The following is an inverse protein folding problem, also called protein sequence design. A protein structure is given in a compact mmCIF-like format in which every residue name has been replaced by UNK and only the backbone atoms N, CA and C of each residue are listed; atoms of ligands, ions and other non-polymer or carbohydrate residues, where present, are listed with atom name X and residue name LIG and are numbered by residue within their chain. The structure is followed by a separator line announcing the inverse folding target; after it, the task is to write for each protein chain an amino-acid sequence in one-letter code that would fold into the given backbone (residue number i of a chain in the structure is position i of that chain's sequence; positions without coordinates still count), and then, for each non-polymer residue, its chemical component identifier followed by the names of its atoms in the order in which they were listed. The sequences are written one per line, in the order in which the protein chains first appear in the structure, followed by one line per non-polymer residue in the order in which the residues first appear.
data_IF_240701006376
#
_entry.id   IF_240701006376
#
_cell.length_a   1.000
_cell.length_b   1.000
_cell.length_c   1.000
_cell.angle_alpha   90.00
_cell.angle_beta   90.00
_cell.angle_gamma   90.00
#
_symmetry.space_group_name_H-M   'P 1'
#
loop_
_entity.id
_entity.type
_entity.pdbx_description
1 polymer ?
#
# COMPACT_ATOMS: atom_id res chain seq x y z
N UNK A 1 53.60 -44.90 -15.08
CA UNK A 1 54.12 -43.88 -14.09
C UNK A 1 53.55 -43.00 -15.33
N UNK A 2 53.39 -41.75 -14.17
CA UNK A 2 53.25 -40.28 -15.20
C UNK A 2 51.80 -39.98 -16.01
N UNK A 3 51.34 -39.21 -15.98
CA UNK A 3 50.26 -38.03 -15.20
C UNK A 3 49.27 -37.68 -15.47
N UNK A 4 47.79 -37.55 -15.06
CA UNK A 4 46.70 -36.87 -15.57
C UNK A 4 46.85 -35.32 -15.71
N UNK A 5 45.75 -35.26 -16.97
CA UNK A 5 45.26 -33.91 -16.13
C UNK A 5 44.07 -33.87 -17.33
N UNK A 6 42.84 -34.21 -16.70
CA UNK A 6 41.40 -33.60 -17.21
C UNK A 6 41.44 -32.56 -17.35
N UNK A 7 41.14 -31.98 -18.97
CA UNK A 7 40.34 -30.03 -18.37
C UNK A 7 38.83 -30.04 -18.53
N UNK A 8 38.64 -29.58 -17.31
CA UNK A 8 37.23 -29.32 -17.24
C UNK A 8 37.18 -27.82 -17.21
N UNK A 9 36.46 -26.92 -18.23
CA UNK A 9 36.25 -25.72 -18.65
C UNK A 9 34.57 -25.68 -18.32
N UNK A 10 34.80 -24.80 -16.62
CA UNK A 10 33.09 -24.41 -16.62
C UNK A 10 32.61 -23.32 -16.83
N UNK A 11 32.05 -23.08 -17.72
CA UNK A 11 31.90 -21.97 -18.58
C UNK A 11 30.62 -21.12 -17.60
N UNK A 12 31.17 -20.07 -17.06
CA UNK A 12 30.10 -19.54 -15.88
C UNK A 12 28.94 -19.31 -16.17
N UNK A 13 28.69 -19.74 -15.06
CA UNK A 13 26.61 -19.49 -14.31
C UNK A 13 26.64 -17.87 -15.04
N UNK A 14 25.58 -17.54 -15.71
CA UNK A 14 25.74 -16.32 -16.20
C UNK A 14 24.01 -15.22 -15.25
N UNK A 15 24.81 -15.39 -13.78
CA UNK A 15 23.19 -15.49 -12.77
C UNK A 15 23.05 -13.92 -12.71
N UNK A 16 22.16 -13.68 -13.74
CA UNK A 16 21.93 -12.10 -13.75
C UNK A 16 20.88 -11.64 -12.86
N UNK A 17 21.52 -10.44 -11.85
CA UNK A 17 21.08 -9.96 -10.84
C UNK A 17 20.46 -9.27 -11.25
N UNK A 18 19.08 -9.60 -11.79
CA UNK A 18 18.16 -8.52 -11.86
C UNK A 18 17.96 -7.78 -10.27
N UNK A 19 17.61 -6.44 -10.21
CA UNK A 19 17.71 -5.85 -9.27
C UNK A 19 16.23 -5.29 -8.60
N UNK A 20 15.98 -6.27 -7.70
CA UNK A 20 14.08 -6.51 -7.36
C UNK A 20 13.59 -5.07 -6.86
N UNK A 21 13.37 -4.03 -7.83
CA UNK A 21 12.42 -3.08 -7.58
C UNK A 21 11.83 -2.61 -6.78
N UNK A 22 11.66 -2.41 -5.06
CA UNK A 22 10.80 -2.52 -5.02
C UNK A 22 9.20 -2.03 -5.71
N UNK A 23 8.03 -2.79 -5.43
CA UNK A 23 6.56 -2.30 -6.18
C UNK A 23 6.32 -0.86 -5.37
N UNK A 24 6.34 0.01 -6.16
CA UNK A 24 6.23 1.65 -5.67
C UNK A 24 4.42 1.31 -5.25
N UNK A 25 4.27 1.87 -4.22
CA UNK A 25 2.89 1.76 -3.67
C UNK A 25 3.01 3.05 -4.54
N UNK A 26 1.55 3.38 -5.27
CA UNK A 26 1.23 5.01 -5.62
C UNK A 26 0.77 5.42 -4.63
N UNK A 27 1.41 6.45 -4.65
CA UNK A 27 1.34 7.85 -4.17
C UNK A 27 0.88 9.08 -4.55
N UNK A 28 0.14 9.14 -4.18
CA UNK A 28 -1.30 10.34 -4.61
C UNK A 28 -1.47 11.72 -3.41
N UNK A 29 -0.62 13.35 -4.27
CA UNK A 29 -1.16 14.10 -3.30
C UNK A 29 -2.57 14.95 -3.33
N UNK A 30 -3.28 15.24 -2.46
CA UNK A 30 -4.73 15.97 -2.93
C UNK A 30 -5.32 16.99 -1.60
N UNK A 31 -6.00 16.75 -1.67
CA UNK A 31 -7.45 17.53 -0.86
C UNK A 31 -8.64 16.55 -0.16
N UNK A 32 -8.54 16.51 1.04
CA UNK A 32 -9.60 15.67 1.83
C UNK A 32 -11.07 16.39 2.14
N UNK A 33 -11.68 16.12 1.74
CA UNK A 33 -12.68 16.86 2.73
C UNK A 33 -13.54 15.19 3.61
N UNK A 34 -14.74 15.81 4.56
CA UNK A 34 -15.47 14.13 5.00
C UNK A 34 -17.00 14.78 5.03
N UNK A 35 -17.75 13.74 4.95
CA UNK A 35 -19.43 13.57 4.81
C UNK A 35 -19.64 14.33 6.21
N UNK A 36 -20.58 15.06 5.72
CA UNK A 36 -21.83 15.19 7.31
C UNK A 36 -22.47 14.28 7.32
N UNK A 37 -23.25 14.39 8.47
CA UNK A 37 -23.89 13.32 9.43
C UNK A 37 -25.32 13.00 8.45
N UNK A 38 -25.77 13.52 7.79
CA UNK A 38 -26.83 13.56 6.96
C UNK A 38 -26.78 12.00 5.74
N UNK A 39 -25.38 11.99 5.63
CA UNK A 39 -25.67 10.59 4.79
C UNK A 39 -25.66 9.65 5.30
N UNK A 40 -25.36 9.33 6.39
CA UNK A 40 -25.07 7.94 7.81
C UNK A 40 -27.25 7.25 7.21
N UNK A 41 -26.32 6.05 7.21
CA UNK A 41 -27.10 5.41 6.60
C UNK A 41 -27.70 5.46 5.36
N UNK A 42 -27.18 5.85 4.27
CA UNK A 42 -27.76 6.00 3.19
C UNK A 42 -26.50 4.95 2.17
N UNK A 43 -26.95 4.52 0.76
CA UNK A 43 -26.13 3.61 0.17
C UNK A 43 -25.31 4.60 -0.36
N UNK A 44 -23.89 3.83 -0.84
CA UNK A 44 -22.66 4.03 -1.29
C UNK A 44 -22.64 3.29 -2.51
N UNK A 45 -22.03 4.18 -3.12
CA UNK A 45 -21.68 3.35 -4.69
C UNK A 45 -21.35 1.74 -4.65
N UNK A 46 -20.47 1.52 -3.35
CA UNK A 46 -20.54 0.22 -3.68
C UNK A 46 -21.73 -1.21 -3.19
N UNK A 47 -22.52 -0.19 -3.19
CA UNK A 47 -24.16 -0.58 -1.99
C UNK A 47 -23.91 -1.19 -0.95
N UNK A 48 -23.04 -0.52 -0.36
CA UNK A 48 -23.01 -0.72 1.68
C UNK A 48 -23.96 0.50 2.29
N UNK A 49 -24.19 0.22 3.41
CA UNK A 49 -24.67 1.67 4.03
C UNK A 49 -23.57 2.49 4.75
N UNK A 50 -23.48 3.41 4.32
CA UNK A 50 -22.34 4.45 4.25
C UNK A 50 -22.42 4.60 6.16
N UNK A 51 -21.10 4.51 6.84
CA UNK A 51 -21.45 4.63 8.02
C UNK A 51 -20.32 5.80 8.49
N UNK A 52 -20.78 6.44 9.42
CA UNK A 52 -20.23 7.72 9.77
C UNK A 52 -18.82 7.15 10.58
N UNK A 53 -19.06 6.44 11.42
CA UNK A 53 -17.79 5.97 12.01
C UNK A 53 -17.16 4.89 12.01
N UNK A 54 -17.30 4.35 10.73
CA UNK A 54 -16.49 3.32 10.01
C UNK A 54 -15.14 4.60 9.40
N UNK A 55 -13.94 3.59 9.13
CA UNK A 55 -13.27 4.43 8.37
C UNK A 55 -12.74 4.00 7.04
N UNK A 56 -14.06 4.54 6.12
CA UNK A 56 -14.00 4.21 5.16
C UNK A 56 -13.79 5.84 4.03
N UNK A 57 -14.17 6.11 2.69
CA UNK A 57 -13.61 6.89 2.05
C UNK A 57 -14.17 6.73 0.67
N UNK A 58 -14.16 7.98 -0.21
CA UNK A 58 -14.84 8.07 -1.32
C UNK A 58 -14.01 8.45 -2.31
N UNK A 59 -13.62 7.97 -3.19
CA UNK A 59 -12.88 8.14 -4.52
C UNK A 59 -12.79 7.85 -5.82
N UNK A 60 -13.04 8.80 -6.88
CA UNK A 60 -13.26 8.87 -7.79
C UNK A 60 -13.16 7.66 -8.92
N UNK A 61 -11.83 6.83 -8.79
CA UNK A 61 -11.36 5.99 -9.61
C UNK A 61 -10.89 4.83 -8.92
N UNK A 62 -10.45 4.85 -7.69
CA UNK A 62 -10.15 3.61 -6.61
C UNK A 62 -11.02 2.49 -7.08
N UNK A 63 -10.80 1.29 -7.44
CA UNK A 63 -11.35 0.11 -6.83
C UNK A 63 -12.33 0.37 -5.14
N UNK A 64 -13.56 -0.16 -5.61
CA UNK A 64 -13.70 -0.46 -3.73
C UNK A 64 -13.30 -1.51 -3.66
N UNK A 65 -12.73 -1.20 -1.77
CA UNK A 65 -12.21 -2.69 -1.11
C UNK A 65 -10.52 -1.97 -1.31
N UNK A 66 -10.46 -1.03 -2.24
CA UNK A 66 -8.86 -0.51 -2.12
C UNK A 66 -8.58 0.22 -0.86
N UNK A 67 -7.57 -0.19 0.26
CA UNK A 67 -7.26 0.05 1.37
C UNK A 67 -6.36 1.35 1.16
N UNK A 68 -6.33 2.07 1.69
CA UNK A 68 -5.55 3.59 1.92
C UNK A 68 -4.93 4.11 3.20
N UNK A 69 -3.66 4.60 3.27
CA UNK A 69 -3.05 5.21 4.27
C UNK A 69 -3.32 6.43 3.61
N UNK A 70 -3.56 7.47 4.64
CA UNK A 70 -4.38 9.11 4.21
C UNK A 70 -3.82 9.53 5.43
N UNK A 71 -2.68 10.63 5.22
CA UNK A 71 -2.30 11.46 6.13
C UNK A 71 -2.51 12.86 5.51
N UNK A 72 -2.62 13.33 6.77
CA UNK A 72 -2.85 15.65 6.76
C UNK A 72 -1.12 16.03 6.81
N UNK A 73 -1.32 16.26 5.74
CA UNK A 73 0.48 17.02 5.72
C UNK A 73 0.37 18.18 6.61
N UNK A 74 -0.40 19.18 7.40
CA UNK A 74 -0.64 20.20 8.03
C UNK A 74 -0.47 19.32 9.45
N UNK A 75 -0.57 18.20 9.79
CA UNK A 75 -0.32 17.94 11.14
C UNK A 75 0.45 16.42 11.24
N UNK A 76 1.01 15.47 10.12
CA UNK A 76 1.90 14.74 10.56
C UNK A 76 0.36 13.15 10.78
N UNK A 77 -0.71 13.65 10.98
CA UNK A 77 -1.36 12.67 11.39
C UNK A 77 -1.61 11.73 9.90
N UNK A 78 -2.21 10.49 9.95
CA UNK A 78 -2.42 9.28 9.78
C UNK A 78 -3.47 8.56 9.83
N UNK A 79 -4.09 7.74 8.95
CA UNK A 79 -5.42 6.95 9.04
C UNK A 79 -5.25 6.26 8.06
N UNK A 80 -5.41 4.98 8.09
CA UNK A 80 -6.18 3.88 7.31
C UNK A 80 -7.83 3.76 7.03
N UNK A 81 -7.83 3.91 5.42
CA UNK A 81 -9.65 3.37 5.05
C UNK A 81 -9.36 2.51 4.07
N UNK A 82 -10.61 2.54 3.82
CA UNK A 82 -11.43 1.67 2.88
C UNK A 82 -12.25 2.32 1.51
N UNK A 83 -11.79 2.11 0.74
CA UNK A 83 -12.53 3.09 -0.71
C UNK A 83 -14.19 2.37 -0.81
N UNK A 84 -15.15 2.74 -0.81
CA UNK A 84 -16.33 1.92 -0.54
C UNK A 84 -17.72 3.16 -1.25
N UNK A 85 -16.86 4.50 -1.79
CA UNK A 85 -18.13 5.28 -2.33
C UNK A 85 -17.32 5.96 -3.71
N UNK A 86 -18.10 6.44 -4.53
CA UNK A 86 -17.37 7.04 -5.55
C UNK A 86 -17.70 8.61 -5.45
N UNK A 87 -16.99 9.34 -6.04
CA UNK A 87 -16.77 11.39 -5.68
C UNK A 87 -15.44 11.62 -5.47
N UNK A 88 -15.01 12.50 -4.51
CA UNK A 88 -15.41 13.62 -4.42
C UNK A 88 -16.06 14.22 -5.85
N UNK A 89 -17.53 15.32 -6.44
CA UNK A 89 -17.93 15.48 -7.54
C UNK A 89 -17.47 16.98 -7.58
N UNK A 90 -16.71 17.34 -6.27
CA UNK A 90 -15.97 19.04 -6.22
C UNK A 90 -15.13 19.03 -6.59
N UNK A 91 -14.47 19.86 -7.36
CA UNK A 91 -13.36 20.35 -8.11
C UNK A 91 -12.13 20.59 -6.64
N UNK A 92 -11.24 20.54 -6.83
CA UNK A 92 -10.27 20.66 -5.87
C UNK A 92 -10.09 19.45 -5.32
N UNK A 93 -11.24 18.54 -5.06
CA UNK A 93 -10.75 17.67 -3.95
C UNK A 93 -10.65 16.17 -4.45
N UNK A 94 -9.52 15.67 -3.87
CA UNK A 94 -9.05 13.93 -4.47
C UNK A 94 -9.63 12.77 -3.58
N UNK A 95 -10.36 13.19 -2.10
CA UNK A 95 -10.94 11.81 -1.67
C UNK A 95 -12.10 13.03 -0.57
N UNK A 96 -12.80 11.78 -0.31
CA UNK A 96 -14.08 12.24 0.82
C UNK A 96 -14.06 11.29 2.04
N UNK A 97 -13.38 11.71 3.45
CA UNK A 97 -13.62 10.50 4.30
C UNK A 97 -14.68 10.54 4.67
N UNK A 98 -14.82 9.25 5.70
CA UNK A 98 -15.80 9.22 6.42
C UNK A 98 -15.92 10.49 8.28
N UNK A 99 -16.55 10.97 8.61
CA UNK A 99 -16.46 11.66 10.10
C UNK A 99 -15.43 10.66 11.01
N UNK A 100 -15.50 9.95 11.41
CA UNK A 100 -14.26 9.10 12.37
C UNK A 100 -12.76 9.15 11.71
N UNK A 101 -12.96 8.76 10.70
CA UNK A 101 -11.12 9.02 9.71
C UNK A 101 -10.92 10.69 9.95
N UNK A 102 -12.04 11.51 9.68
CA UNK A 102 -11.58 13.20 9.97
C UNK A 102 -11.41 13.35 11.14
N UNK A 103 -11.77 12.71 12.24
CA UNK A 103 -11.46 13.23 13.47
C UNK A 103 -9.86 12.51 13.70
N UNK A 104 -9.64 11.53 13.71
CA UNK A 104 -8.58 10.66 13.60
C UNK A 104 -7.74 11.74 12.85
N UNK A 105 -7.59 12.64 11.73
CA UNK A 105 -6.46 12.80 11.01
C UNK A 105 -6.91 14.52 11.28
N UNK A 106 -7.39 14.77 12.64
CA UNK A 106 -7.64 16.39 13.13
C UNK A 106 -8.28 17.52 11.99
N UNK A 107 -9.20 16.98 11.46
CA UNK A 107 -9.34 18.18 10.24
C UNK A 107 -10.86 18.30 10.60
N UNK A 108 -11.47 17.96 11.50
CA UNK A 108 -12.86 18.30 11.67
C UNK A 108 -13.11 19.70 12.35
N UNK A 109 -12.08 20.32 12.38
CA UNK A 109 -12.59 22.20 12.37
C UNK A 109 -12.23 22.95 11.43
N UNK A 110 -11.06 22.45 10.65
CA UNK A 110 -11.29 22.93 8.85
C UNK A 110 -12.11 22.81 8.28
N UNK A 111 -12.74 21.53 8.36
CA UNK A 111 -13.62 20.22 7.41
C UNK A 111 -12.69 20.11 5.77
N UNK A 112 -11.63 20.88 5.42
CA UNK A 112 -10.82 20.31 5.02
C UNK A 112 -9.53 19.69 5.39
N UNK A 113 -8.44 18.91 4.82
CA UNK A 113 -6.72 19.17 5.00
C UNK A 113 -6.55 19.00 3.59
N UNK A 114 -5.23 19.34 3.08
CA UNK A 114 -4.16 18.84 2.50
C UNK A 114 -3.33 17.77 2.67
N UNK A 115 -3.83 16.30 1.51
CA UNK A 115 -3.02 14.92 2.25
C UNK A 115 -2.43 14.41 1.52
N UNK A 116 -1.57 13.44 1.89
CA UNK A 116 -1.05 12.42 0.74
C UNK A 116 -1.89 10.73 1.69
N UNK A 117 -2.15 10.45 0.09
CA UNK A 117 -2.42 9.08 -0.04
C UNK A 117 -1.36 8.38 -0.79
N UNK A 118 -1.42 7.11 0.07
CA UNK A 118 -0.54 6.11 -0.30
C UNK A 118 -1.48 4.55 -0.29
N UNK A 119 -1.81 3.90 -1.60
CA UNK A 119 -2.55 2.80 -1.49
C UNK A 119 -1.87 1.24 -1.00
N UNK A 120 -2.35 0.47 0.05
CA UNK A 120 -1.64 -0.54 1.03
C UNK A 120 -1.92 -1.78 -0.40
N UNK A 121 -0.47 -2.29 -0.37
CA UNK A 121 -0.95 -3.30 -1.13
C UNK A 121 -0.87 -4.55 -0.26
N UNK A 122 -1.82 -5.96 -0.63
CA UNK A 122 -1.78 -6.59 0.31
C UNK A 122 -0.76 -7.89 0.56
N UNK A 123 0.32 -7.81 -0.79
CA UNK A 123 1.29 -8.42 -0.49
C UNK A 123 2.33 -7.68 -0.02
N UNK A 124 2.19 -7.02 1.07
CA UNK A 124 2.40 -7.23 2.24
C UNK A 124 2.50 -8.00 3.61
N UNK A 125 1.15 -7.99 3.70
CA UNK A 125 0.64 -9.54 4.80
C UNK A 125 1.37 -10.86 3.62
N UNK A 126 1.41 -11.09 2.96
CA UNK A 126 2.12 -12.12 2.21
C UNK A 126 3.40 -11.96 1.92
N UNK A 127 4.11 -11.49 2.40
CA UNK A 127 5.71 -12.04 2.69
C UNK A 127 5.62 -13.66 3.18
N UNK A 128 6.07 -14.45 2.98
CA UNK A 128 6.34 -15.46 3.56
C UNK A 128 8.26 -15.11 4.18
N UNK A 129 8.31 -14.72 4.95
CA UNK A 129 9.53 -14.62 5.42
C UNK A 129 10.68 -15.88 5.67
N UNK A 130 10.44 -15.89 4.76
CA UNK A 130 11.28 -17.89 4.07
C UNK A 130 12.64 -17.41 3.00
N UNK A 131 12.63 -16.20 2.50
CA UNK A 131 13.14 -16.33 1.25
C UNK A 131 14.82 -15.52 1.88
N UNK A 132 14.77 -15.00 2.95
CA UNK A 132 16.49 -14.75 3.55
C UNK A 132 16.99 -16.05 4.60
N UNK A 133 16.00 -17.52 4.70
CA UNK A 133 16.41 -18.40 5.26
C UNK A 133 16.83 -19.52 4.69
N UNK A 134 16.77 -19.64 3.38
CA UNK A 134 17.17 -20.70 2.11
C UNK A 134 18.50 -19.81 1.45
N UNK A 135 18.60 -18.79 1.36
CA UNK A 135 19.98 -18.43 0.40
C UNK A 135 21.23 -18.51 1.77
N UNK A 136 21.09 -17.92 3.19
CA UNK A 136 22.14 -17.87 3.97
C UNK A 136 22.42 -19.71 3.95
N UNK A 137 21.59 -20.58 4.47
CA UNK A 137 21.70 -22.20 4.84
C UNK A 137 21.75 -22.86 3.34
N UNK A 138 21.90 -22.20 1.98
CA UNK A 138 22.26 -23.31 0.53
C UNK A 138 23.67 -22.89 0.36
N UNK A 139 23.96 -21.24 0.60
CA UNK A 139 25.21 -21.28 0.93
C UNK A 139 26.37 -21.55 1.57
N UNK A 140 26.17 -22.00 2.72
CA UNK A 140 26.42 -22.70 3.72
C UNK A 140 27.11 -24.17 3.48
N UNK A 141 25.83 -24.72 3.21
CA UNK A 141 26.43 -26.16 2.29
C UNK A 141 26.96 -26.30 1.36
N UNK A 142 26.92 -25.20 0.44
CA UNK A 142 27.78 -25.55 -0.92
C UNK A 142 29.25 -25.14 -0.32
N UNK A 143 29.50 -24.55 0.88
CA UNK A 143 30.63 -23.84 1.41
C UNK A 143 31.86 -25.01 2.15
N UNK A 144 30.81 -25.88 3.11
CA UNK A 144 31.35 -27.18 3.83
C UNK A 144 31.38 -28.15 2.88
N UNK A 145 31.44 -28.38 1.65
CA UNK A 145 31.13 -29.45 0.43
C UNK A 145 32.78 -29.29 -0.13
N UNK A 146 33.32 -28.08 -0.35
CA UNK A 146 34.49 -27.65 -0.86
C UNK A 146 36.07 -27.58 -0.19
#
# INVERSE_FOLDING_TARGET
MVKRRIWITPFLLFCSLLPFAPANAMVAQGVASYYGERFNGRQTASGERFNMNALTAAHKTLKFGTRLIVTNKTNGRSVEVTVNDRGPYVRGRTIDLSKAAARKLGMLGRGVAPVELKILNDDTAKTPSRSALTVAAAQQIMIDLF
#
